data_IF_269168153850
#
_entry.id   IF_269168153850
#
_cell.length_a   1.000
_cell.length_b   1.000
_cell.length_c   1.000
_cell.angle_alpha   90.00
_cell.angle_beta   90.00
_cell.angle_gamma   90.00
#
_symmetry.space_group_name_H-M   'P 1'
#
loop_
_entity.id
_entity.type
_entity.pdbx_description
1 polymer ?
#
# COMPACT_ATOMS: atom_id res chain seq x y z
N UNK A 1 14.49 15.85 51.05
CA UNK A 1 14.03 14.44 50.84
C UNK A 1 13.88 14.14 49.05
N UNK A 2 14.85 14.23 48.32
CA UNK A 2 13.75 14.41 46.91
C UNK A 2 14.27 12.64 46.51
N UNK A 3 12.69 12.12 45.90
CA UNK A 3 12.98 11.00 45.26
C UNK A 3 12.70 10.67 43.52
N UNK A 4 13.95 10.26 43.18
CA UNK A 4 14.16 10.10 41.90
C UNK A 4 13.29 8.69 41.57
N UNK A 5 12.24 8.42 40.76
CA UNK A 5 12.39 7.74 40.32
C UNK A 5 12.79 7.62 38.96
N UNK A 6 13.40 6.55 39.18
CA UNK A 6 13.66 5.86 38.04
C UNK A 6 12.84 5.12 37.29
N UNK A 7 12.51 5.68 35.56
CA UNK A 7 11.91 4.79 34.70
C UNK A 7 12.62 3.42 34.74
N UNK A 8 12.45 2.11 34.89
CA UNK A 8 12.87 0.92 34.18
C UNK A 8 12.48 0.88 32.47
N UNK A 9 13.20 1.49 31.67
CA UNK A 9 13.27 0.61 30.43
C UNK A 9 12.48 -0.80 30.31
N UNK A 10 11.53 -1.68 30.42
CA UNK A 10 11.43 -2.85 29.85
C UNK A 10 11.83 -3.46 28.88
N UNK A 11 13.14 -3.53 28.88
CA UNK A 11 13.90 -4.39 28.28
C UNK A 11 12.80 -5.47 27.18
N UNK A 12 12.77 -5.21 26.04
CA UNK A 12 12.36 -6.23 25.38
C UNK A 12 12.78 -7.60 24.80
N UNK A 13 12.40 -8.61 24.91
CA UNK A 13 13.83 -9.90 25.07
C UNK A 13 14.01 -9.88 23.85
N UNK A 14 14.93 -10.20 23.03
CA UNK A 14 14.80 -9.79 21.71
C UNK A 14 13.95 -11.55 21.06
N UNK A 15 13.35 -11.10 20.14
CA UNK A 15 12.26 -12.38 19.77
C UNK A 15 13.41 -13.24 18.97
N UNK A 16 13.60 -14.36 19.43
CA UNK A 16 14.42 -15.62 18.63
C UNK A 16 13.81 -16.12 17.45
N UNK A 17 14.58 -15.76 16.40
CA UNK A 17 14.42 -16.27 15.27
C UNK A 17 14.56 -17.49 15.28
N UNK A 18 13.73 -18.38 14.49
CA UNK A 18 14.16 -19.92 14.68
C UNK A 18 14.81 -19.78 12.87
N UNK A 19 16.32 -19.96 12.96
CA UNK A 19 17.20 -20.44 11.73
C UNK A 19 16.45 -21.57 11.08
N UNK A 20 17.04 -21.46 10.00
CA UNK A 20 16.64 -23.38 9.58
C UNK A 20 15.73 -23.28 8.01
N UNK A 21 15.86 -24.89 7.88
CA UNK A 21 15.29 -24.85 6.40
C UNK A 21 15.94 -24.27 5.36
N UNK A 22 15.38 -24.19 4.18
CA UNK A 22 16.30 -23.31 2.69
C UNK A 22 17.36 -22.49 2.69
N UNK A 23 18.40 -22.64 2.59
CA UNK A 23 19.54 -21.92 2.74
C UNK A 23 19.10 -20.42 1.82
N UNK A 24 18.25 -20.80 1.09
CA UNK A 24 17.92 -19.25 0.34
C UNK A 24 17.12 -19.25 -0.14
N UNK A 25 15.83 -18.32 0.37
CA UNK A 25 14.65 -17.99 0.22
C UNK A 25 14.32 -16.74 -0.90
N UNK A 26 13.27 -17.00 -2.09
CA UNK A 26 13.32 -16.00 -2.99
C UNK A 26 12.05 -15.54 -2.83
N UNK A 27 11.30 -14.22 -2.80
CA UNK A 27 10.51 -13.68 -2.74
C UNK A 27 9.97 -12.35 -4.13
N UNK A 28 9.19 -12.84 -4.94
CA UNK A 28 8.67 -11.36 -5.44
C UNK A 28 7.50 -10.42 -5.28
N UNK A 29 7.08 -9.14 -5.46
CA UNK A 29 5.85 -8.95 -5.50
C UNK A 29 5.49 -7.47 -5.55
N UNK A 30 4.86 -6.92 -4.41
CA UNK A 30 4.33 -5.88 -3.66
C UNK A 30 5.77 -4.85 -4.16
N UNK A 31 5.86 -3.88 -4.84
CA UNK A 31 6.58 -2.69 -4.83
C UNK A 31 6.23 -1.57 -3.58
N UNK A 32 5.35 -1.54 -2.89
CA UNK A 32 4.96 -0.98 -1.70
C UNK A 32 5.72 -1.74 -0.61
N UNK A 33 6.10 -3.09 -0.29
CA UNK A 33 6.30 -2.96 0.89
C UNK A 33 8.30 -3.67 0.58
N UNK A 34 8.74 -2.91 -0.71
CA UNK A 34 10.34 -3.10 -0.76
C UNK A 34 10.91 -2.48 0.09
N UNK A 35 10.84 -0.76 1.01
CA UNK A 35 11.49 -0.17 1.89
C UNK A 35 11.57 -1.42 3.10
N UNK A 36 10.24 -1.86 3.63
CA UNK A 36 10.30 -2.83 4.83
C UNK A 36 10.96 -3.92 4.40
N UNK A 37 10.63 -4.77 3.41
CA UNK A 37 11.06 -5.86 3.25
C UNK A 37 12.69 -6.25 3.62
N UNK A 38 13.25 -4.94 2.83
CA UNK A 38 14.57 -5.19 2.91
C UNK A 38 15.73 -4.45 3.96
N UNK A 39 14.74 -4.01 5.25
CA UNK A 39 15.08 -4.00 6.55
C UNK A 39 15.13 -5.50 6.91
N UNK A 40 13.90 -5.83 7.04
CA UNK A 40 13.70 -7.36 7.61
C UNK A 40 14.22 -8.13 6.75
N UNK A 41 15.17 -8.59 5.45
CA UNK A 41 16.02 -9.11 4.81
C UNK A 41 17.69 -9.07 5.92
N UNK A 42 17.55 -7.77 6.22
CA UNK A 42 19.06 -7.21 7.00
C UNK A 42 18.74 -7.91 8.05
N UNK A 43 18.06 -7.90 8.82
CA UNK A 43 17.31 -8.41 10.12
C UNK A 43 17.78 -9.90 10.43
N UNK A 44 16.85 -10.60 9.16
CA UNK A 44 17.32 -12.03 9.57
C UNK A 44 18.35 -12.40 8.77
N UNK A 45 19.22 -11.89 8.19
CA UNK A 45 20.31 -12.25 7.58
C UNK A 45 21.52 -12.69 8.63
N UNK A 46 20.92 -11.13 9.34
CA UNK A 46 21.84 -11.03 11.29
C UNK A 46 21.32 -12.12 11.79
N UNK A 47 20.30 -12.59 11.89
CA UNK A 47 20.01 -13.51 13.31
C UNK A 47 20.55 -15.02 13.18
N UNK A 48 20.62 -15.24 11.43
CA UNK A 48 20.26 -16.44 10.79
C UNK A 48 21.69 -16.68 9.65
N UNK A 49 23.22 -16.51 10.58
CA UNK A 49 24.32 -16.75 9.65
C UNK A 49 24.27 -18.46 8.65
N UNK A 50 24.44 -17.80 7.42
CA UNK A 50 24.71 -18.66 6.18
C UNK A 50 22.63 -19.19 5.43
N UNK A 51 21.92 -18.05 5.80
CA UNK A 51 20.77 -18.04 5.13
C UNK A 51 20.84 -16.54 4.78
N UNK A 52 19.65 -17.09 3.29
CA UNK A 52 20.05 -15.39 2.56
C UNK A 52 18.33 -15.39 2.08
N UNK A 53 17.90 -14.16 2.06
CA UNK A 53 16.11 -14.17 1.67
C UNK A 53 16.52 -12.97 0.35
N UNK A 54 15.87 -13.54 -0.96
CA UNK A 54 16.10 -12.27 -1.77
C UNK A 54 15.04 -11.57 -2.00
N UNK A 55 14.45 -10.54 -2.73
CA UNK A 55 13.33 -9.96 -2.88
C UNK A 55 13.10 -9.23 -4.04
N UNK A 56 12.60 -9.62 -5.09
CA UNK A 56 12.07 -8.95 -5.99
C UNK A 56 11.12 -7.80 -5.97
N UNK A 57 11.10 -6.59 -6.11
CA UNK A 57 9.32 -5.62 -6.01
C UNK A 57 9.28 -5.21 -7.75
N UNK A 58 8.71 -6.16 -8.18
CA UNK A 58 7.71 -6.27 -9.30
C UNK A 58 6.35 -6.10 -9.39
N UNK A 59 5.47 -5.88 -8.75
CA UNK A 59 4.16 -5.79 -8.62
C UNK A 59 3.90 -6.58 -7.92
N UNK A 60 2.79 -6.79 -7.35
CA UNK A 60 1.62 -7.84 -6.66
C UNK A 60 1.26 -8.90 -7.56
N UNK A 61 0.58 -8.26 -8.76
CA UNK A 61 0.71 -9.56 -9.65
C UNK A 61 1.33 -10.52 -10.13
N UNK A 62 2.51 -10.24 -10.70
CA UNK A 62 3.67 -10.65 -10.95
C UNK A 62 4.60 -11.44 -10.01
N UNK A 63 4.38 -11.10 -8.57
CA UNK A 63 4.75 -11.90 -7.11
C UNK A 63 3.41 -13.07 -7.05
N UNK A 64 2.51 -12.59 -7.48
CA UNK A 64 1.69 -14.27 -7.01
C UNK A 64 1.47 -14.86 -8.40
N UNK A 65 2.04 -14.63 -9.68
CA UNK A 65 2.10 -14.80 -11.31
C UNK A 65 3.67 -15.89 -10.60
N UNK A 66 4.53 -15.67 -10.46
CA UNK A 66 5.46 -16.18 -10.08
C UNK A 66 5.61 -17.09 -8.97
N UNK A 67 4.81 -16.85 -7.83
CA UNK A 67 4.78 -17.90 -6.41
C UNK A 67 3.79 -18.99 -7.48
N UNK A 68 2.89 -18.45 -8.04
CA UNK A 68 2.13 -19.81 -8.28
C UNK A 68 2.59 -20.42 -9.54
N UNK A 69 3.56 -20.14 -10.09
CA UNK A 69 4.46 -20.86 -11.27
C UNK A 69 5.42 -21.34 -10.93
N UNK A 70 5.81 -21.66 -9.17
CA UNK A 70 6.78 -22.13 -8.51
C UNK A 70 8.18 -21.40 -9.33
N UNK A 71 8.21 -19.89 -9.20
CA UNK A 71 9.56 -19.56 -9.56
C UNK A 71 9.90 -18.92 -8.21
N UNK A 72 9.11 -18.59 -7.04
CA UNK A 72 9.36 -18.17 -5.88
C UNK A 72 9.01 -19.19 -5.33
N UNK A 73 9.79 -19.32 -3.75
CA UNK A 73 9.19 -19.09 -2.66
C UNK A 73 8.08 -18.88 -1.58
N UNK A 74 7.67 -17.69 -2.05
CA UNK A 74 6.71 -16.76 -1.21
C UNK A 74 6.27 -15.64 -2.23
N UNK A 75 5.33 -14.55 -2.19
CA UNK A 75 5.06 -13.74 -3.00
C UNK A 75 4.70 -12.23 -2.30
N UNK A 76 5.22 -11.15 -2.57
CA UNK A 76 4.46 -10.17 -1.29
C UNK A 76 3.41 -9.30 -2.61
N UNK A 77 2.20 -9.27 -1.78
CA UNK A 77 1.38 -8.72 -1.95
C UNK A 77 0.63 -7.71 -1.24
N UNK A 78 0.10 -6.48 -1.90
CA UNK A 78 -0.84 -5.49 -0.54
C UNK A 78 -2.15 -6.41 -1.06
N UNK A 79 -2.71 -7.11 -1.92
CA UNK A 79 -4.22 -7.84 -1.96
C UNK A 79 -3.82 -9.21 -1.67
N UNK A 80 -5.13 -9.95 -1.01
CA UNK A 80 -5.15 -11.07 -0.61
C UNK A 80 -5.48 -11.85 -2.01
N UNK A 81 -5.40 -13.13 -1.93
CA UNK A 81 -5.14 -13.91 -2.62
C UNK A 81 -6.88 -13.52 -3.56
N UNK A 82 -7.30 -13.45 -4.58
CA UNK A 82 -8.44 -13.47 -5.20
C UNK A 82 -9.04 -15.05 -5.72
N UNK A 83 -10.29 -15.51 -6.06
CA UNK A 83 -10.37 -16.87 -5.56
C UNK A 83 -10.13 -17.68 -6.81
N UNK A 84 -9.35 -17.13 -7.95
CA UNK A 84 -8.88 -17.85 -8.64
C UNK A 84 -7.12 -17.63 -8.85
N UNK A 85 -6.64 -16.75 -8.17
CA UNK A 85 -5.29 -17.06 -7.47
C UNK A 85 -4.86 -18.27 -6.47
N UNK A 86 -6.40 -17.79 -5.76
CA UNK A 86 -5.86 -18.86 -4.07
C UNK A 86 -6.07 -20.18 -4.81
N UNK A 87 -7.04 -20.92 -5.67
CA UNK A 87 -7.16 -21.67 -6.63
C UNK A 87 -5.72 -22.25 -7.39
N UNK A 88 -5.06 -21.42 -7.90
CA UNK A 88 -3.33 -21.91 -8.25
C UNK A 88 -2.50 -21.95 -7.38
N UNK A 89 -3.26 -21.13 -6.39
CA UNK A 89 -1.64 -21.02 -4.78
C UNK A 89 -2.03 -22.28 -4.36
N UNK A 90 -3.28 -22.84 -4.08
CA UNK A 90 -3.22 -24.31 -3.30
C UNK A 90 -2.67 -25.41 -4.48
N UNK A 91 -2.95 -25.28 -5.65
CA UNK A 91 -2.59 -26.52 -6.54
C UNK A 91 -0.83 -26.63 -6.60
N UNK A 92 -0.44 -25.27 -6.19
CA UNK A 92 1.34 -24.94 -6.46
C UNK A 92 1.71 -26.04 -5.12
N UNK A 93 0.51 -25.20 -4.13
CA UNK A 93 1.59 -25.83 -2.88
C UNK A 93 1.18 -27.37 -2.37
N UNK A 94 0.10 -27.59 -3.16
CA UNK A 94 -0.49 -29.45 -2.90
C UNK A 94 -1.03 -29.38 -1.10
N UNK A 95 -1.74 -28.13 -0.84
CA UNK A 95 -2.07 -27.72 0.39
C UNK A 95 -2.63 -26.32 0.66
N UNK A 96 -3.78 -25.57 1.51
CA UNK A 96 -4.06 -23.74 1.59
C UNK A 96 -3.17 -23.08 1.23
N UNK A 97 -3.03 -22.14 0.56
CA UNK A 97 -2.20 -20.56 0.75
C UNK A 97 -2.41 -20.29 1.61
N UNK A 98 -1.32 -19.25 2.47
CA UNK A 98 -1.89 -18.23 3.30
C UNK A 98 -1.92 -16.62 3.02
N UNK A 99 -2.41 -15.76 3.31
CA UNK A 99 -1.87 -14.58 3.02
C UNK A 99 -1.61 -13.70 4.89
N UNK A 100 -0.15 -13.50 4.87
CA UNK A 100 -0.29 -13.29 6.16
C UNK A 100 0.43 -11.76 5.86
N UNK A 101 -0.14 -10.85 6.79
CA UNK A 101 -0.28 -9.91 7.17
C UNK A 101 0.92 -9.13 7.49
N UNK A 102 1.94 -8.11 7.27
CA UNK A 102 3.20 -8.14 7.74
C UNK A 102 3.54 -6.39 7.82
N UNK A 103 2.64 -5.73 7.09
CA UNK A 103 3.50 -4.12 6.99
C UNK A 103 1.73 -3.65 6.58
N UNK A 104 1.74 -2.10 7.21
CA UNK A 104 0.27 -1.33 6.49
C UNK A 104 0.93 -0.48 5.92
N UNK A 105 0.60 -0.21 5.37
CA UNK A 105 1.72 1.24 4.23
C UNK A 105 0.41 2.62 3.78
N UNK A 106 0.58 3.39 4.16
CA UNK A 106 -0.69 4.67 3.69
C UNK A 106 -0.10 4.46 1.94
N UNK A 107 -1.35 4.72 0.84
CA UNK A 107 -1.05 5.42 0.52
C UNK A 107 -1.36 7.10 -0.06
N UNK A 108 -0.16 7.60 -0.39
CA UNK A 108 -0.40 8.89 -0.43
C UNK A 108 -0.93 9.48 -2.23
N UNK A 109 -2.03 10.25 -1.82
CA UNK A 109 -2.49 11.35 -2.87
C UNK A 109 -1.18 11.98 -2.97
N UNK A 110 -0.06 11.89 -3.94
CA UNK A 110 1.12 12.72 -4.36
C UNK A 110 1.22 13.30 -5.45
N UNK A 111 1.77 14.84 -5.46
CA UNK A 111 1.10 15.77 -6.68
C UNK A 111 2.77 16.69 -6.68
N UNK A 112 2.41 17.08 -7.66
CA UNK A 112 3.87 18.37 -7.92
C UNK A 112 3.15 19.24 -9.02
N UNK A 113 2.92 20.15 -8.01
CA UNK A 113 2.18 21.66 -9.17
C UNK A 113 2.66 23.00 -7.79
N UNK A 114 3.29 24.24 -9.14
CA UNK A 114 4.15 24.56 -8.62
C UNK A 114 3.26 25.74 -7.98
N UNK A 115 3.97 26.26 -6.39
CA UNK A 115 3.43 27.29 -5.70
C UNK A 115 2.19 26.71 -4.90
N UNK A 116 2.27 25.35 -5.32
CA UNK A 116 0.57 25.14 -3.94
C UNK A 116 1.70 23.69 -2.95
N UNK A 117 1.37 23.96 -1.65
CA UNK A 117 2.62 23.42 -0.77
C UNK A 117 1.05 22.54 0.22
N UNK A 118 -0.29 22.82 0.07
CA UNK A 118 -1.14 22.08 0.50
C UNK A 118 -2.22 22.05 -0.60
N UNK A 119 -2.84 20.62 -0.67
CA UNK A 119 -3.71 20.38 -1.04
C UNK A 119 -4.53 19.72 -0.30
N UNK A 120 -6.08 19.90 -0.18
CA UNK A 120 -6.91 19.12 -0.37
C UNK A 120 -7.44 18.28 -0.83
N UNK A 121 -7.94 17.04 -0.31
CA UNK A 121 -8.97 15.84 -1.72
C UNK A 121 -10.06 15.45 -1.28
N UNK A 122 -10.94 15.38 -1.40
CA UNK A 122 -12.14 14.14 -1.12
C UNK A 122 -12.07 13.02 -1.89
N UNK A 123 -12.82 11.90 -1.80
CA UNK A 123 -13.12 10.97 -3.06
C UNK A 123 -13.83 11.29 -3.93
N UNK A 124 -14.91 12.11 -3.89
CA UNK A 124 -15.46 12.12 -5.49
C UNK A 124 -14.71 13.35 -5.95
N UNK A 125 -14.02 14.40 -5.71
CA UNK A 125 -12.95 15.37 -6.59
C UNK A 125 -11.85 14.48 -6.96
N UNK A 126 -11.09 13.37 -5.97
CA UNK A 126 -9.83 12.65 -6.18
C UNK A 126 -10.37 11.18 -7.84
N UNK A 127 -11.68 11.24 -7.40
CA UNK A 127 -12.17 9.90 -8.57
C UNK A 127 -12.55 10.55 -9.62
N UNK A 128 -13.13 12.20 -10.10
CA UNK A 128 -13.15 13.06 -10.95
C UNK A 128 -11.37 13.83 -11.95
N UNK A 129 -10.94 13.14 -11.18
CA UNK A 129 -9.42 13.49 -11.38
C UNK A 129 -8.73 12.37 -12.02
N UNK A 130 -9.05 11.15 -11.13
CA UNK A 130 -7.91 10.04 -11.33
C UNK A 130 -9.03 9.13 -12.71
N UNK A 131 -10.18 9.74 -13.28
CA UNK A 131 -11.17 9.43 -14.03
C UNK A 131 -10.93 10.42 -15.35
N UNK A 132 -10.15 11.40 -15.51
CA UNK A 132 -9.94 12.59 -16.13
C UNK A 132 -11.26 13.57 -16.39
N UNK A 133 -12.46 13.76 -15.18
CA UNK A 133 -13.27 14.44 -15.74
C UNK A 133 -12.93 15.71 -15.00
N UNK A 134 -12.32 16.15 -14.10
CA UNK A 134 -11.06 16.83 -14.05
C UNK A 134 -10.24 16.89 -14.53
N UNK A 135 -9.40 18.52 -15.59
CA UNK A 135 -8.77 18.54 -16.66
C UNK A 135 -7.57 19.09 -16.06
N UNK A 136 -7.93 20.69 -15.21
CA UNK A 136 -7.22 21.55 -14.72
C UNK A 136 -6.88 21.46 -13.49
N UNK A 137 -5.84 21.96 -12.70
CA UNK A 137 -5.99 22.25 -11.43
C UNK A 137 -7.27 23.71 -10.59
N UNK A 138 -7.16 24.58 -11.62
CA UNK A 138 -7.83 25.45 -11.22
C UNK A 138 -9.24 24.98 -11.50
N UNK A 139 -9.79 23.98 -11.48
CA UNK A 139 -11.47 22.99 -11.55
C UNK A 139 -12.04 24.01 -10.27
N UNK A 140 -13.38 24.25 -10.03
CA UNK A 140 -13.68 25.10 -9.25
C UNK A 140 -14.36 23.74 -8.07
N UNK A 141 -14.06 22.49 -8.52
CA UNK A 141 -14.37 21.30 -7.36
C UNK A 141 -13.21 21.54 -6.42
N UNK A 142 -11.77 21.36 -6.95
CA UNK A 142 -10.65 21.55 -6.20
C UNK A 142 -10.61 22.73 -5.39
N UNK A 143 -10.91 23.83 -6.17
CA UNK A 143 -10.89 25.28 -5.09
C UNK A 143 -11.62 25.70 -4.46
N UNK A 144 -13.18 24.82 -4.40
CA UNK A 144 -13.57 24.96 -3.32
C UNK A 144 -13.29 24.17 -2.33
N UNK A 145 -12.56 23.22 -2.27
CA UNK A 145 -11.89 22.02 -1.48
C UNK A 145 -10.45 22.77 -0.57
N UNK A 146 -9.70 24.21 -1.28
CA UNK A 146 -8.62 24.90 -1.18
C UNK A 146 -9.15 26.46 -0.71
N UNK A 147 -9.55 26.83 0.14
CA UNK A 147 -10.01 27.93 0.54
C UNK A 147 -8.71 28.88 0.45
N UNK A 148 -8.18 30.08 -0.08
CA UNK A 148 -7.62 30.47 0.31
C UNK A 148 -6.52 30.70 -0.63
N UNK A 149 -6.41 29.38 -1.35
CA UNK A 149 -5.18 29.29 -2.19
C UNK A 149 -5.16 29.08 -3.44
N UNK A 150 -4.56 29.80 -4.42
CA UNK A 150 -5.01 30.10 -5.80
C UNK A 150 -4.30 28.77 -6.54
N UNK A 151 -5.21 28.26 -7.01
CA UNK A 151 -4.93 27.16 -8.01
C UNK A 151 -4.51 27.57 -9.19
N UNK A 152 -3.21 26.83 -10.15
CA UNK A 152 -2.89 27.22 -11.13
C UNK A 152 -3.48 27.16 -12.37
N UNK A 153 -4.04 27.65 -13.39
CA UNK A 153 -4.09 27.40 -14.87
C UNK A 153 -3.28 26.47 -15.72
N UNK A 154 -3.46 25.04 -15.42
CA UNK A 154 -2.61 24.28 -15.48
C UNK A 154 -3.30 22.76 -15.88
N UNK A 155 -2.88 21.89 -16.58
CA UNK A 155 -3.46 20.98 -16.66
C UNK A 155 -2.67 19.49 -16.07
N UNK A 156 -3.49 18.96 -15.53
CA UNK A 156 -3.71 17.25 -14.55
C UNK A 156 -2.84 16.56 -15.21
N UNK A 157 -1.43 16.30 -14.98
CA UNK A 157 -0.59 15.05 -15.89
C UNK A 157 -1.18 13.82 -14.67
N UNK A 158 -2.35 12.88 -15.06
CA UNK A 158 -2.24 11.73 -14.20
C UNK A 158 -1.16 10.80 -14.82
N UNK A 159 -0.33 10.18 -13.43
CA UNK A 159 0.70 9.59 -13.49
C UNK A 159 -0.38 7.72 -12.89
N UNK A 160 -0.33 6.77 -13.65
CA UNK A 160 -0.46 5.56 -12.93
C UNK A 160 -0.12 4.61 -13.12
N UNK A 161 0.00 3.44 -12.14
CA UNK A 161 0.90 2.10 -12.15
C UNK A 161 0.47 1.43 -13.39
N UNK A 162 1.49 1.01 -14.22
CA UNK A 162 0.86 0.29 -15.52
C UNK A 162 1.43 -1.10 -15.48
N UNK A 163 1.99 -1.55 -14.10
CA UNK A 163 2.37 -3.32 -13.46
C UNK A 163 0.70 -3.25 -12.80
N UNK A 164 1.05 -4.87 -12.66
CA UNK A 164 -0.21 -5.09 -11.42
C UNK A 164 -0.22 -5.03 -10.34
N UNK A 165 -0.71 -3.84 -10.22
CA UNK A 165 -0.50 -3.05 -8.66
C UNK A 165 -1.58 -3.37 -7.39
N UNK A 166 -0.87 -3.72 -6.64
CA UNK A 166 -2.02 -3.92 -5.43
C UNK A 166 -2.02 -2.73 -4.22
N UNK A 167 -1.15 -1.67 -4.57
CA UNK A 167 -1.45 -0.29 -4.44
C UNK A 167 -2.42 0.51 -5.45
N UNK A 168 -2.64 0.26 -6.44
CA UNK A 168 -4.02 0.05 -7.39
C UNK A 168 -5.25 -0.49 -7.04
N UNK A 169 -5.18 -1.58 -6.77
CA UNK A 169 -6.57 -2.16 -6.52
C UNK A 169 -6.85 -1.58 -5.01
N UNK A 170 -6.23 -0.98 -3.89
CA UNK A 170 -6.26 -0.75 -2.69
C UNK A 170 -6.87 0.95 -2.93
N UNK A 171 -6.04 1.87 -3.43
CA UNK A 171 -6.53 3.16 -4.00
C UNK A 171 -7.61 3.34 -4.73
N UNK A 172 -8.02 2.28 -5.65
CA UNK A 172 -9.54 1.97 -6.49
C UNK A 172 -10.15 1.65 -5.81
N UNK A 173 -10.21 1.04 -4.84
CA UNK A 173 -11.18 0.24 -3.56
C UNK A 173 -11.44 1.19 -2.47
N UNK A 174 -10.48 2.65 -2.05
CA UNK A 174 -11.15 3.90 -1.94
C UNK A 174 -12.23 4.84 -2.70
N UNK A 175 -11.29 4.63 -4.28
CA UNK A 175 -12.43 5.43 -5.02
C UNK A 175 -13.94 4.95 -5.19
N UNK A 176 -13.90 3.58 -5.07
CA UNK A 176 -15.36 2.69 -4.91
C UNK A 176 -16.15 2.85 -3.63
N UNK A 177 -15.08 3.32 -3.18
CA UNK A 177 -15.96 3.32 -1.77
C UNK A 177 -16.39 4.29 -1.19
N UNK A 178 -15.49 5.46 -1.43
CA UNK A 178 -15.88 7.15 -0.78
C UNK A 178 -16.36 8.17 -1.94
N UNK A 179 -16.20 7.84 -2.91
CA UNK A 179 -16.31 8.39 -4.13
C UNK A 179 -17.57 9.39 -4.45
N UNK A 180 -18.64 8.37 -3.82
CA UNK A 180 -20.33 8.98 -4.19
C UNK A 180 -20.96 8.32 -5.22
N UNK A 181 -19.80 7.35 -6.24
CA UNK A 181 -20.67 7.01 -7.63
C UNK A 181 -19.50 7.64 -8.40
N UNK A 182 -18.61 8.57 -8.29
CA UNK A 182 -17.73 9.58 -9.46
C UNK A 182 -17.01 8.57 -9.52
N UNK A 183 -16.23 7.24 -9.27
CA UNK A 183 -15.69 6.79 -9.72
C UNK A 183 -16.39 5.26 -10.75
N UNK A 184 -17.35 4.48 -10.61
CA UNK A 184 -18.24 3.54 -11.10
C UNK A 184 -17.29 2.42 -11.98
N UNK A 185 -15.87 2.49 -11.84
CA UNK A 185 -15.20 1.61 -11.96
C UNK A 185 -14.61 0.57 -12.07
N UNK A 186 -15.04 0.09 -10.88
CA UNK A 186 -14.71 -0.90 -9.60
C UNK A 186 -13.10 -0.67 -9.13
N UNK A 187 -12.64 -1.76 -8.61
CA UNK A 187 -10.92 -2.13 -8.74
C UNK A 187 -10.89 -3.13 -9.01
N UNK A 188 -9.25 -3.19 -8.98
CA UNK A 188 -8.35 -4.47 -9.32
C UNK A 188 -6.90 -3.81 -9.64
N UNK A 189 -5.90 -4.67 -9.88
CA UNK A 189 -4.65 -4.35 -9.74
C UNK A 189 -4.19 -3.75 -10.86
N UNK A 190 -5.07 -3.58 -12.09
CA UNK A 190 -4.67 -3.07 -13.24
C UNK A 190 -5.71 -1.79 -13.31
N UNK A 191 -5.06 -0.08 -13.66
CA UNK A 191 -5.77 0.81 -13.04
C UNK A 191 -6.92 1.15 -14.17
N UNK A 192 -7.95 1.41 -13.91
CA UNK A 192 -9.24 1.48 -14.53
C UNK A 192 -9.17 3.05 -14.82
N UNK A 193 -9.01 3.62 -14.67
CA UNK A 193 -8.85 5.46 -15.03
C UNK A 193 -9.15 5.40 -16.12
N UNK A 194 -8.35 5.17 -17.00
CA UNK A 194 -8.64 5.28 -18.58
C UNK A 194 -7.53 6.63 -19.32
N UNK A 195 -7.23 7.76 -18.59
CA UNK A 195 -6.03 8.55 -18.38
C UNK A 195 -5.23 8.54 -18.19
N UNK A 196 -3.89 9.35 -18.10
CA UNK A 196 -2.49 9.69 -17.90
C UNK A 196 -2.03 8.52 -18.62
N UNK A 197 -0.63 8.90 -17.86
CA UNK A 197 0.65 7.91 -18.12
C UNK A 197 1.47 6.84 -17.26
N UNK A 198 1.82 5.70 -17.73
CA UNK A 198 1.93 4.61 -17.06
C UNK A 198 2.82 4.43 -16.35
N UNK A 199 3.67 4.17 -15.29
CA UNK A 199 4.99 3.85 -14.50
C UNK A 199 5.24 2.81 -13.67
N UNK A 200 5.97 2.09 -13.69
CA UNK A 200 6.10 0.38 -13.25
C UNK A 200 6.83 0.84 -11.78
N UNK A 201 6.03 0.24 -10.96
CA UNK A 201 6.10 0.18 -9.12
C UNK A 201 6.26 1.40 -8.64
N UNK A 202 6.21 1.43 -7.51
CA UNK A 202 6.01 2.75 -6.81
C UNK A 202 7.08 3.72 -6.86
N UNK A 203 8.26 3.23 -7.10
CA UNK A 203 9.64 4.37 -7.19
C UNK A 203 9.45 4.94 -8.12
N UNK A 204 8.91 4.61 -9.39
CA UNK A 204 9.25 5.12 -10.96
C UNK A 204 7.81 6.11 -10.71
N UNK A 205 6.53 5.64 -10.53
CA UNK A 205 5.70 6.69 -10.04
C UNK A 205 5.99 7.64 -9.56
N UNK A 206 6.57 7.41 -8.41
CA UNK A 206 7.48 9.11 -7.55
C UNK A 206 7.88 10.17 -8.39
N UNK A 207 9.28 9.36 -9.12
CA UNK A 207 10.35 9.99 -9.88
C UNK A 207 9.87 10.34 -11.30
N UNK A 208 8.28 10.32 -11.61
CA UNK A 208 7.49 10.45 -12.70
C UNK A 208 6.94 12.09 -12.00
N UNK A 209 5.96 11.56 -11.30
CA UNK A 209 5.63 13.07 -10.17
C UNK A 209 6.50 13.98 -9.83
N UNK A 210 7.73 13.69 -9.37
CA UNK A 210 8.72 14.47 -9.36
C UNK A 210 9.62 15.45 -11.13
N UNK A 211 9.23 14.86 -11.59
CA UNK A 211 10.12 15.31 -12.65
C UNK A 211 9.22 15.83 -13.89
N UNK A 212 7.64 15.69 -13.11
CA UNK A 212 6.40 16.40 -14.10
C UNK A 212 5.34 17.78 -13.33
N UNK A 213 5.63 19.01 -13.93
CA UNK A 213 4.88 19.86 -13.09
C UNK A 213 3.86 19.76 -13.53
N UNK A 214 2.82 19.76 -12.87
CA UNK A 214 1.03 19.86 -12.90
C UNK A 214 0.59 18.13 -12.55
N UNK A 215 1.77 17.27 -12.37
CA UNK A 215 1.28 15.68 -11.76
C UNK A 215 0.47 15.42 -10.71
N UNK A 216 0.08 13.84 -10.94
CA UNK A 216 -0.67 13.80 -9.57
C UNK A 216 -0.70 12.32 -9.90
N UNK A 217 -0.31 11.30 -8.82
CA UNK A 217 -0.03 10.25 -8.52
C UNK A 217 -0.69 9.27 -7.65
N UNK A 218 -1.46 8.17 -7.09
CA UNK A 218 -1.40 7.11 -5.68
C UNK A 218 0.04 6.55 -5.38
N UNK A 219 0.84 6.65 -4.49
CA UNK A 219 2.08 6.08 -4.13
C UNK A 219 2.13 5.62 -3.09
N UNK A 220 2.47 4.73 -2.30
CA UNK A 220 2.97 4.01 -1.41
C UNK A 220 4.04 5.06 -0.72
N UNK A 221 3.63 5.67 0.87
CA UNK A 221 3.99 6.73 1.66
C UNK A 221 5.52 6.55 1.51
N UNK A 222 6.07 5.81 1.41
CA UNK A 222 7.71 5.52 1.44
C UNK A 222 8.89 5.98 0.63
N UNK A 223 7.94 5.69 -0.71
CA UNK A 223 8.53 5.89 -1.79
C UNK A 223 8.45 7.48 -2.14
N UNK A 224 7.05 8.35 -1.49
CA UNK A 224 6.61 9.55 -1.96
C UNK A 224 7.80 10.76 -0.70
N UNK A 225 7.89 9.66 0.30
CA UNK A 225 9.03 10.38 1.31
C UNK A 225 10.39 10.53 0.71
N UNK A 226 10.65 9.08 0.21
CA UNK A 226 12.04 9.38 -0.31
C UNK A 226 12.52 10.44 -1.63
N UNK A 227 11.46 10.94 -2.21
CA UNK A 227 11.82 11.90 -3.31
C UNK A 227 11.09 12.88 -2.57
N UNK A 228 10.22 13.35 -1.55
CA UNK A 228 10.09 14.66 -0.90
C UNK A 228 8.99 15.24 -1.80
N UNK A 229 8.54 14.94 -2.49
CA UNK A 229 7.17 15.30 -2.69
C UNK A 229 5.80 15.80 -1.75
N UNK A 230 4.94 16.62 -2.09
CA UNK A 230 4.24 17.03 -1.40
C UNK A 230 3.12 15.97 -1.64
N UNK A 231 2.22 16.33 -0.55
CA UNK A 231 0.89 14.87 -0.57
C UNK A 231 -0.60 15.29 -0.29
N UNK A 232 -1.62 15.22 -0.60
CA UNK A 232 -2.71 15.99 -0.35
C UNK A 232 -3.28 15.21 0.86
N UNK A 233 -3.99 16.34 1.57
CA UNK A 233 -4.53 15.90 2.96
C UNK A 233 -6.49 15.12 2.26
N UNK A 234 -6.63 14.31 2.91
CA UNK A 234 -8.23 13.37 2.55
C UNK A 234 -9.36 14.27 3.29
N UNK A 235 -10.19 14.97 3.16
CA UNK A 235 -11.38 15.46 3.55
C UNK A 235 -12.35 13.48 3.76
N UNK A 236 -12.76 13.33 4.82
CA UNK A 236 -13.38 11.92 4.54
C UNK A 236 -15.14 12.10 5.17
N UNK A 237 -15.38 11.08 4.89
CA UNK A 237 -16.64 10.97 5.64
C UNK A 237 -17.43 11.14 6.75
N UNK A 238 -16.27 11.09 7.92
CA UNK A 238 -16.15 11.68 8.96
C UNK A 238 -15.96 12.29 9.88
N UNK A 239 -15.72 13.97 9.10
CA UNK A 239 -15.78 14.81 9.20
C UNK A 239 -14.90 15.64 8.29
N UNK A 240 -15.50 17.15 8.65
CA UNK A 240 -14.86 18.30 7.56
C UNK A 240 -13.49 18.71 7.58
N UNK A 241 -12.94 18.08 8.18
CA UNK A 241 -11.18 18.00 8.38
C UNK A 241 -10.44 17.73 7.60
N UNK A 242 -9.43 18.33 6.95
CA UNK A 242 -8.52 17.43 6.15
C UNK A 242 -7.21 16.49 6.78
N UNK A 243 -7.21 15.38 6.72
CA UNK A 243 -6.43 14.24 7.42
C UNK A 243 -5.38 13.97 6.25
N UNK A 244 -4.06 14.34 7.07
CA UNK A 244 -2.55 14.14 6.54
C UNK A 244 -2.52 12.69 6.78
N UNK A 245 -1.35 12.23 6.26
CA UNK A 245 -1.06 10.78 6.81
C UNK A 245 0.14 11.08 8.23
N UNK A 246 -0.48 10.15 8.95
CA UNK A 246 0.78 10.11 10.28
C UNK A 246 0.39 9.02 10.91
N UNK A 247 1.64 8.55 11.98
CA UNK A 247 1.40 7.11 12.59
C UNK A 247 -0.41 7.20 13.41
N UNK A 248 -0.65 8.55 14.03
CA UNK A 248 -1.89 8.26 14.80
C UNK A 248 -2.93 8.51 13.68
N UNK A 249 -2.60 8.68 12.63
CA UNK A 249 -4.33 8.89 11.49
C UNK A 249 -4.61 7.60 10.87
N UNK A 250 -2.83 6.99 10.66
CA UNK A 250 -3.47 5.27 10.13
C UNK A 250 -3.41 4.66 11.29
N UNK A 251 -3.00 4.69 12.21
CA UNK A 251 -3.20 3.80 13.73
C UNK A 251 -4.96 4.06 13.61
N UNK A 252 -5.45 5.10 13.77
CA UNK A 252 -7.07 5.14 13.84
C UNK A 252 -7.92 4.25 13.16
N UNK A 253 -7.32 4.22 11.26
CA UNK A 253 -7.69 3.65 10.66
C UNK A 253 -7.46 2.23 10.50
N UNK A 254 -6.45 1.55 11.37
CA UNK A 254 -6.05 0.11 11.21
C UNK A 254 -6.59 -0.32 12.42
N UNK A 255 -6.70 0.78 13.47
CA UNK A 255 -7.49 -0.30 14.46
C UNK A 255 -9.01 -0.73 14.01
N UNK A 256 -9.40 -0.81 13.46
CA UNK A 256 -10.79 -1.03 12.75
C UNK A 256 -10.58 -2.14 11.53
N UNK A 257 -9.20 -2.76 11.77
CA UNK A 257 -8.93 -4.27 10.92
C UNK A 257 -9.75 -5.20 11.15
N UNK A 258 -10.18 -6.12 10.79
CA UNK A 258 -10.57 -7.80 10.84
C UNK A 258 -10.00 -8.49 9.97
N UNK A 259 -10.35 -9.92 10.43
CA UNK A 259 -9.67 -10.89 9.60
C UNK A 259 -11.26 -11.41 8.99
N UNK A 260 -11.00 -11.59 7.42
CA UNK A 260 -12.12 -12.31 6.73
C UNK A 260 -12.51 -13.39 7.19
N UNK A 261 -11.87 -14.06 7.83
CA UNK A 261 -11.65 -15.59 8.04
C UNK A 261 -11.50 -15.97 9.39
N UNK A 262 -11.56 -17.32 10.32
CA UNK A 262 -10.98 -17.75 10.78
C UNK A 262 -9.67 -18.85 10.90
N UNK A 263 -8.85 -19.08 11.75
CA UNK A 263 -7.70 -19.77 11.12
C UNK A 263 -6.02 -19.18 10.82
N UNK A 264 -5.48 -19.94 9.96
CA UNK A 264 -3.74 -19.01 9.79
C UNK A 264 -4.03 -18.38 8.43
N UNK A 265 -5.04 -18.66 7.68
CA UNK A 265 -5.12 -17.15 6.57
C UNK A 265 -5.60 -16.04 7.28
N UNK A 266 -4.70 -15.16 6.97
CA UNK A 266 -4.97 -13.81 8.28
C UNK A 266 -5.74 -12.84 7.10
N UNK A 267 -6.06 -12.98 5.79
CA UNK A 267 -6.67 -11.96 4.94
C UNK A 267 -7.56 -10.92 5.83
N UNK A 268 -7.41 -9.76 5.49
CA UNK A 268 -8.31 -8.66 6.68
C UNK A 268 -8.94 -8.36 5.41
N UNK A 269 -10.31 -7.79 6.35
CA UNK A 269 -11.49 -7.21 5.53
C UNK A 269 -10.86 -5.58 5.96
N UNK A 270 -10.61 -5.17 3.81
CA UNK A 270 -10.12 -3.62 4.11
C UNK A 270 -10.78 -2.32 3.94
N UNK A 271 -12.38 -3.09 3.75
CA UNK A 271 -13.48 -1.95 3.36
C UNK A 271 -13.61 -0.87 4.46
N UNK A 272 -13.58 -1.15 5.55
CA UNK A 272 -13.84 -0.26 6.73
C UNK A 272 -12.48 1.08 6.46
N UNK A 273 -11.67 0.68 6.04
CA UNK A 273 -10.40 1.39 6.03
C UNK A 273 -10.59 3.07 4.79
N UNK A 274 -11.24 2.22 3.75
CA UNK A 274 -11.68 3.55 2.78
C UNK A 274 -12.36 4.53 2.96
N UNK A 275 -13.51 4.30 4.15
CA UNK A 275 -14.55 4.98 5.15
C UNK A 275 -14.46 4.97 6.27
N UNK A 276 -13.59 5.42 7.07
CA UNK A 276 -13.35 5.71 8.34
C UNK A 276 -14.67 6.17 9.14
N UNK A 277 -15.41 5.84 10.45
CA UNK A 277 -16.10 6.37 10.97
C UNK A 277 -15.44 7.38 11.88
N UNK A 278 -14.40 7.72 12.29
CA UNK A 278 -13.97 8.39 13.25
C UNK A 278 -12.78 9.33 12.68
N UNK A 279 -13.52 10.85 13.00
CA UNK A 279 -12.65 11.73 12.56
C UNK A 279 -11.13 11.25 12.83
N UNK A 280 -10.34 12.24 11.80
CA UNK A 280 -8.73 12.32 12.00
C UNK A 280 -7.87 10.48 11.61
N UNK A 281 -8.64 9.82 10.90
CA UNK A 281 -8.46 8.45 10.00
C UNK A 281 -7.96 8.99 9.17
N UNK A 282 -7.16 8.66 8.93
CA UNK A 282 -6.15 8.67 6.64
C UNK A 282 -6.95 7.37 6.15
N UNK A 283 -7.53 7.44 5.19
CA UNK A 283 -8.01 6.29 4.41
C UNK A 283 -7.94 5.51 3.47
N UNK A 284 -7.09 5.91 3.26
CA UNK A 284 -6.12 5.21 1.97
C UNK A 284 -5.17 4.66 2.88
N UNK A 285 -5.35 3.36 3.06
CA UNK A 285 -4.46 2.47 3.91
C UNK A 285 -4.35 0.95 3.20
N UNK A 286 -3.73 0.60 2.89
CA UNK A 286 -3.11 -0.95 2.48
C UNK A 286 -2.09 -2.11 3.73
N UNK A 287 -2.78 -3.28 3.59
CA UNK A 287 -2.17 -3.99 4.26
C UNK A 287 -1.22 -5.18 2.74
N UNK A 288 0.18 -4.96 3.22
CA UNK A 288 0.30 -5.80 2.55
C UNK A 288 1.17 -7.44 2.89
N UNK A 289 0.94 -8.49 2.19
CA UNK A 289 0.82 -9.56 2.56
C UNK A 289 2.17 -10.36 2.03
N UNK A 290 2.71 -11.31 2.52
CA UNK A 290 3.60 -12.33 2.69
C UNK A 290 2.35 -13.95 1.97
N UNK A 291 2.39 -14.45 0.93
CA UNK A 291 1.86 -15.27 0.47
C UNK A 291 2.54 -16.93 0.44
N UNK A 292 2.43 -17.60 1.43
CA UNK A 292 2.80 -18.58 1.38
C UNK A 292 2.21 -19.63 1.59
N UNK A 293 2.60 -20.92 1.26
CA UNK A 293 2.22 -22.64 0.99
C UNK A 293 1.76 -22.59 3.16
N UNK A 294 0.68 -23.34 3.30
CA UNK A 294 0.90 -23.95 4.28
C UNK A 294 1.28 -24.83 4.97
N UNK A 295 1.97 -25.52 3.80
CA UNK A 295 3.25 -26.93 4.24
C UNK A 295 3.86 -26.78 2.71
N UNK A 296 5.13 -26.26 3.14
CA UNK A 296 5.84 -27.28 1.65
C UNK A 296 6.72 -28.28 1.67
N UNK A 297 6.58 -28.94 0.50
CA UNK A 297 7.70 -30.50 0.47
C UNK A 297 8.73 -30.26 1.14
N UNK A 298 8.52 -31.98 2.20
CA UNK A 298 9.45 -32.38 3.01
C UNK A 298 10.94 -32.31 2.21
N UNK A 299 11.91 -31.62 2.22
CA UNK A 299 13.28 -31.32 1.64
C UNK A 299 13.92 -29.94 1.47
N UNK A 300 12.48 -29.03 1.40
CA UNK A 300 12.82 -27.43 1.18
C UNK A 300 12.37 -26.98 2.35
N UNK A 301 11.66 -27.44 3.57
CA UNK A 301 11.25 -26.68 4.66
C UNK A 301 11.25 -25.49 5.10
N UNK A 302 10.91 -24.41 4.92
CA UNK A 302 10.50 -22.99 5.26
C UNK A 302 9.74 -23.17 6.50
N UNK A 303 10.25 -23.50 7.90
CA UNK A 303 9.10 -22.94 9.03
C UNK A 303 8.67 -22.14 9.42
N UNK A 304 7.30 -21.65 9.22
CA UNK A 304 6.96 -20.22 9.79
C UNK A 304 7.36 -19.64 10.86
#
# INVERSE_FOLDING_TARGET
MTATGGHAATGTSPVRVACGGKPTLRGSGSTAQANAINGFVKAFEQACPGQSLTYTPNGSGAGISEFTGNQTDFAGSDSPLSKNEYAAAQRRCGSPAWNLPVVFGPIAIAYHVDGVTSLNLDGPTAARIFNGDIKTWNDGAIQALNPGTTMPVEPISVVFRSDQSGTTDNFQKYLDTDSRGAWAKGAGKTFNGGVGEGANGNAAAAAAVKSTAGSISYIEWSCVRAQQLDMAKIITAAGPDPVGISAESVGGTISAAWFIKKGNDLALDTISFYRPNQPGSYPIVLATYEIVCSKYPTGGSARP
#
